data_IF_851350521799
#
_entry.id   IF_851350521799
#
_cell.length_a   1.000
_cell.length_b   1.000
_cell.length_c   1.000
_cell.angle_alpha   90.00
_cell.angle_beta   90.00
_cell.angle_gamma   90.00
#
_symmetry.space_group_name_H-M   'P 1'
#
loop_
_entity.id
_entity.type
_entity.pdbx_description
1 polymer ?
#
# COMPACT_ATOMS: atom_id res chain seq x y z
N UNK A 1 -23.33 18.15 -0.79
CA UNK A 1 -23.43 17.30 -1.46
C UNK A 1 -22.06 17.87 -2.37
N UNK A 2 -21.63 16.57 -3.04
CA UNK A 2 -20.17 17.64 -4.41
C UNK A 2 -21.07 17.36 -5.45
N UNK A 3 -21.09 18.14 -6.91
CA UNK A 3 -21.86 17.76 -7.67
C UNK A 3 -21.00 16.72 -8.45
N UNK A 4 -21.57 16.09 -9.45
CA UNK A 4 -21.49 14.34 -10.05
C UNK A 4 -20.39 15.27 -10.80
N UNK A 5 -20.31 16.50 -11.68
CA UNK A 5 -19.47 16.50 -12.97
C UNK A 5 -18.12 16.89 -12.29
N UNK A 6 -18.15 17.47 -11.00
CA UNK A 6 -17.01 17.93 -10.27
C UNK A 6 -16.43 16.33 -10.03
N UNK A 7 -17.36 15.91 -9.40
CA UNK A 7 -16.79 14.15 -8.77
C UNK A 7 -15.73 13.67 -10.23
N UNK A 8 -16.56 13.61 -11.40
CA UNK A 8 -16.07 12.92 -12.73
C UNK A 8 -14.77 13.34 -12.95
N UNK A 9 -14.58 14.95 -12.65
CA UNK A 9 -13.25 15.50 -13.45
C UNK A 9 -12.17 15.14 -12.36
N UNK A 10 -12.30 14.83 -11.14
CA UNK A 10 -11.70 14.63 -9.73
C UNK A 10 -11.37 12.96 -9.77
N UNK A 11 -12.39 12.28 -10.37
CA UNK A 11 -11.39 10.97 -10.86
C UNK A 11 -11.20 11.09 -12.12
N UNK A 12 -10.90 11.85 -13.18
CA UNK A 12 -10.63 11.68 -14.46
C UNK A 12 -9.12 12.12 -14.16
N UNK A 13 -8.80 12.84 -13.54
CA UNK A 13 -7.43 13.89 -13.34
C UNK A 13 -6.85 12.90 -12.04
N UNK A 14 -7.26 11.92 -11.78
CA UNK A 14 -6.64 10.95 -10.61
C UNK A 14 -6.81 11.29 -9.17
N UNK A 15 -7.36 12.55 -8.81
CA UNK A 15 -7.49 13.17 -7.68
C UNK A 15 -8.35 12.69 -6.49
N UNK A 16 -9.30 11.53 -7.10
CA UNK A 16 -10.79 10.60 -6.37
C UNK A 16 -9.99 9.44 -7.14
N UNK A 17 -10.22 8.65 -6.58
CA UNK A 17 -10.28 6.97 -6.96
C UNK A 17 -11.16 6.33 -6.02
N UNK A 18 -11.96 5.56 -6.49
CA UNK A 18 -12.88 4.72 -6.49
C UNK A 18 -12.39 2.94 -6.78
N UNK A 19 -11.39 2.25 -5.36
CA UNK A 19 -11.52 1.09 -5.22
C UNK A 19 -12.55 0.22 -5.50
N UNK A 20 -12.70 -0.40 -6.52
CA UNK A 20 -13.72 -1.23 -7.09
C UNK A 20 -13.00 -2.68 -7.92
N UNK A 21 -13.04 -3.43 -7.61
CA UNK A 21 -12.28 -4.59 -8.28
C UNK A 21 -13.64 -5.30 -9.36
N UNK A 22 -13.71 -5.30 -9.93
CA UNK A 22 -14.52 -6.53 -11.83
C UNK A 22 -15.27 -7.89 -9.92
N UNK A 23 -14.46 -8.14 -10.23
CA UNK A 23 -14.34 -9.38 -9.19
C UNK A 23 -14.99 -9.75 -7.62
N UNK A 24 -15.13 -8.39 -7.10
CA UNK A 24 -15.68 -7.90 -6.08
C UNK A 24 -17.08 -7.64 -5.80
N UNK A 25 -18.16 -8.86 -6.32
CA UNK A 25 -19.43 -8.50 -6.33
C UNK A 25 -20.68 -7.85 -4.70
N UNK A 26 -20.17 -7.75 -3.80
CA UNK A 26 -20.70 -7.41 -2.22
C UNK A 26 -20.26 -6.03 -2.51
N UNK A 27 -19.51 -5.40 -3.02
CA UNK A 27 -18.88 -4.13 -2.54
C UNK A 27 -19.89 -3.03 -2.36
N UNK A 28 -20.24 -2.27 -1.22
CA UNK A 28 -20.57 -0.72 -1.50
C UNK A 28 -19.27 0.37 -1.49
N UNK A 29 -19.20 0.91 -2.98
CA UNK A 29 -18.18 1.40 -2.92
C UNK A 29 -17.89 3.05 -2.77
N UNK A 30 -16.43 3.39 -2.38
CA UNK A 30 -16.49 4.61 -1.56
C UNK A 30 -15.60 5.35 -2.52
N UNK A 31 -15.52 6.80 -2.70
CA UNK A 31 -14.65 7.72 -3.15
C UNK A 31 -13.82 7.88 -2.33
N UNK A 32 -11.90 7.69 -2.54
CA UNK A 32 -11.31 8.48 -1.48
C UNK A 32 -10.45 9.32 -2.48
N UNK A 33 -9.95 10.71 -1.71
CA UNK A 33 -9.33 11.86 -2.55
C UNK A 33 -9.88 13.03 -2.24
N UNK A 34 -9.68 14.37 -2.73
CA UNK A 34 -9.91 15.70 -2.77
C UNK A 34 -11.26 15.66 -2.18
N UNK A 35 -11.60 16.78 -1.52
CA UNK A 35 -13.07 17.27 -1.55
C UNK A 35 -14.02 16.09 -1.17
N UNK A 36 -13.61 15.12 -0.89
CA UNK A 36 -14.27 13.81 -0.08
C UNK A 36 -13.79 13.75 1.45
N UNK A 37 -14.76 13.07 2.13
CA UNK A 37 -14.98 12.83 3.61
C UNK A 37 -13.51 12.10 3.59
N UNK A 38 -12.48 11.97 4.71
CA UNK A 38 -11.43 11.06 5.12
C UNK A 38 -11.84 9.48 5.79
N UNK A 39 -11.69 8.32 4.70
CA UNK A 39 -12.35 7.39 5.13
C UNK A 39 -11.46 6.27 6.24
N UNK A 40 -12.51 5.36 6.67
CA UNK A 40 -11.24 4.57 7.78
C UNK A 40 -10.70 3.18 6.92
N UNK A 41 -9.40 2.81 7.29
CA UNK A 41 -9.04 1.41 6.81
C UNK A 41 -8.57 0.81 8.14
N UNK A 42 -9.20 -0.28 8.20
CA UNK A 42 -8.69 -1.21 9.32
C UNK A 42 -8.21 -2.19 8.73
N UNK A 43 -6.50 -2.06 9.46
CA UNK A 43 -5.78 -3.30 9.62
C UNK A 43 -6.10 -4.76 10.41
N UNK A 44 -6.12 -5.71 9.86
CA UNK A 44 -5.98 -6.92 10.38
C UNK A 44 -5.60 -7.62 9.48
N UNK A 45 -5.07 -9.15 10.22
CA UNK A 45 -4.88 -10.26 9.46
C UNK A 45 -3.92 -11.52 10.18
N UNK A 46 -3.78 -12.43 10.00
CA UNK A 46 -3.24 -13.94 10.97
C UNK A 46 -1.82 -13.72 10.15
N UNK A 47 -1.02 -14.27 11.70
CA UNK A 47 0.73 -14.31 11.90
C UNK A 47 0.55 -16.10 12.17
N UNK A 48 1.81 -15.99 12.21
CA UNK A 48 2.73 -17.54 12.72
C UNK A 48 2.25 -17.65 14.27
N UNK A 49 2.20 -16.26 15.19
CA UNK A 49 1.56 -16.55 16.36
C UNK A 49 0.08 -16.40 16.69
N UNK A 50 -0.77 -16.38 15.46
CA UNK A 50 -2.09 -16.22 15.46
C UNK A 50 -2.99 -16.57 14.52
N UNK A 51 -3.37 -17.89 14.14
CA UNK A 51 -4.03 -18.17 13.07
C UNK A 51 -5.49 -18.40 13.03
N UNK A 52 -6.12 -17.30 13.82
CA UNK A 52 -7.33 -17.80 14.30
C UNK A 52 -7.90 -16.73 13.21
N UNK A 53 -8.73 -17.62 11.94
CA UNK A 53 -9.59 -16.82 10.78
C UNK A 53 -11.71 -16.63 11.36
N UNK A 54 -12.11 -17.04 12.50
CA UNK A 54 -12.81 -16.75 12.62
C UNK A 54 -12.92 -15.68 14.12
N UNK A 55 -11.58 -14.72 14.51
CA UNK A 55 -11.46 -13.95 15.21
C UNK A 55 -11.48 -13.12 14.46
N UNK A 56 -10.75 -13.08 13.26
CA UNK A 56 -10.64 -11.90 12.19
C UNK A 56 -11.58 -11.88 11.62
N UNK A 57 -12.19 -12.71 10.93
CA UNK A 57 -13.37 -12.22 10.53
C UNK A 57 -14.71 -11.34 11.35
N UNK A 58 -14.74 -11.90 13.51
CA UNK A 58 -15.71 -11.30 14.06
C UNK A 58 -14.29 -9.52 14.25
N UNK A 59 -13.69 -9.33 14.00
CA UNK A 59 -12.93 -8.02 13.65
C UNK A 59 -13.58 -7.39 12.40
N UNK A 60 -13.45 -8.03 11.22
CA UNK A 60 -13.78 -7.49 10.19
C UNK A 60 -15.29 -7.04 10.33
N UNK A 61 -16.15 -7.91 10.79
CA UNK A 61 -17.60 -7.70 10.70
C UNK A 61 -17.94 -6.43 12.12
N UNK A 62 -17.19 -6.11 13.01
CA UNK A 62 -17.30 -5.56 14.33
C UNK A 62 -15.88 -3.77 13.50
N UNK A 63 -15.40 -3.82 12.71
CA UNK A 63 -14.78 -3.14 12.02
C UNK A 63 -16.28 -2.26 10.61
N UNK A 64 -16.50 -2.96 10.05
CA UNK A 64 -17.74 -2.67 8.86
C UNK A 64 -19.20 -2.00 9.59
N UNK A 65 -19.46 -2.60 10.92
CA UNK A 65 -20.45 -2.48 11.87
C UNK A 65 -20.11 -0.71 12.76
N UNK A 66 -18.88 -0.76 12.80
CA UNK A 66 -18.48 0.95 13.16
C UNK A 66 -18.07 1.51 11.86
N UNK A 67 -18.28 1.08 11.11
CA UNK A 67 -18.68 2.64 10.07
C UNK A 67 -16.82 2.55 8.98
N UNK A 68 -16.32 1.35 9.31
CA UNK A 68 -15.01 1.36 8.74
C UNK A 68 -15.26 1.16 6.74
N UNK A 69 -14.67 1.96 6.29
CA UNK A 69 -15.12 1.56 5.27
C UNK A 69 -14.05 0.58 3.85
N UNK A 70 -12.98 0.83 4.42
CA UNK A 70 -11.96 -0.44 4.07
C UNK A 70 -11.33 -0.91 4.67
N UNK A 71 -11.32 -2.63 4.87
CA UNK A 71 -10.29 -3.39 5.37
C UNK A 71 -9.27 -3.96 4.62
N UNK A 72 -7.72 -3.82 5.61
CA UNK A 72 -7.05 -4.32 5.12
C UNK A 72 -6.27 -5.41 5.98
N UNK A 73 -6.47 -6.59 4.64
CA UNK A 73 -5.52 -8.18 4.90
C UNK A 73 -4.05 -7.96 5.04
N UNK A 74 -3.69 -7.94 6.18
CA UNK A 74 -2.14 -8.19 6.33
C UNK A 74 -1.26 -9.29 6.34
N UNK A 75 -2.37 -10.55 6.54
CA UNK A 75 -2.21 -11.64 6.45
C UNK A 75 -1.08 -12.09 6.42
N UNK A 76 -0.21 -12.81 7.50
CA UNK A 76 1.40 -13.40 7.17
C UNK A 76 1.50 -15.23 6.72
N UNK A 77 -0.04 -15.39 6.94
CA UNK A 77 0.62 -16.91 7.96
C UNK A 77 -0.73 -17.89 7.35
N UNK A 78 -0.71 -19.16 7.31
CA UNK A 78 -2.16 -20.05 6.79
C UNK A 78 -3.00 -19.79 5.74
N UNK A 79 -3.89 -20.62 5.65
CA UNK A 79 -4.45 -20.26 4.33
C UNK A 79 -5.39 -18.66 4.04
N UNK A 80 -4.16 -17.74 3.66
CA UNK A 80 -4.44 -16.57 3.32
C UNK A 80 -5.52 -16.24 1.81
N UNK A 81 -4.97 -17.20 0.98
CA UNK A 81 -6.13 -17.19 -0.29
C UNK A 81 -7.44 -17.27 0.12
N UNK A 82 -7.64 -18.12 0.44
CA UNK A 82 -9.02 -18.77 1.45
C UNK A 82 -9.92 -17.58 2.29
N UNK A 83 -8.99 -17.47 3.08
CA UNK A 83 -9.18 -15.73 3.86
C UNK A 83 -9.62 -14.89 3.38
N UNK A 84 -8.81 -14.31 2.04
CA UNK A 84 -8.57 -13.35 1.14
C UNK A 84 -10.30 -13.46 0.04
N UNK A 85 -10.54 -14.41 -0.26
CA UNK A 85 -11.87 -15.19 -1.10
C UNK A 85 -12.87 -14.63 -0.35
N UNK A 86 -12.96 -15.04 0.93
CA UNK A 86 -14.39 -14.66 1.92
C UNK A 86 -14.53 -13.63 2.15
N UNK A 87 -13.16 -12.47 2.28
CA UNK A 87 -13.40 -11.03 2.09
C UNK A 87 -14.16 -10.33 0.83
N UNK A 88 -13.63 -10.79 -0.03
CA UNK A 88 -14.24 -10.28 -0.97
C UNK A 88 -15.33 -11.09 -1.67
N UNK A 89 -15.63 -11.71 -1.21
CA UNK A 89 -17.24 -12.48 -1.28
C UNK A 89 -18.43 -11.79 -0.14
N UNK A 90 -17.99 -12.06 0.88
CA UNK A 90 -19.09 -11.58 1.99
C UNK A 90 -19.04 -9.99 2.61
N UNK A 91 -18.07 -8.94 2.68
CA UNK A 91 -17.65 -8.26 3.01
C UNK A 91 -17.76 -6.99 2.15
N UNK A 92 -18.95 -5.82 2.47
CA UNK A 92 -19.03 -4.92 1.74
C UNK A 92 -18.21 -3.82 1.78
N UNK A 93 -16.94 -4.10 2.18
CA UNK A 93 -16.50 -2.70 2.68
C UNK A 93 -15.14 -2.93 1.37
N UNK A 94 -14.02 -2.26 1.02
CA UNK A 94 -12.87 -1.16 0.05
C UNK A 94 -12.02 -3.09 0.89
N UNK A 95 -11.55 -3.69 0.05
CA UNK A 95 -10.46 -4.96 0.53
C UNK A 95 -9.31 -4.56 -0.27
N UNK A 96 -8.26 -4.53 0.53
CA UNK A 96 -7.08 -4.04 0.39
C UNK A 96 -5.85 -5.27 0.84
N UNK A 97 -4.74 -5.67 0.38
CA UNK A 97 -3.84 -6.71 0.60
C UNK A 97 -2.44 -6.10 0.21
N UNK A 98 -1.45 -6.85 1.07
CA UNK A 98 0.13 -6.97 0.73
C UNK A 98 0.04 -7.85 -0.22
N UNK A 99 0.79 -7.82 -1.36
CA UNK A 99 0.95 -9.35 -1.93
C UNK A 99 2.37 -9.81 -1.88
N UNK A 100 3.34 -8.69 -1.28
CA UNK A 100 4.79 -9.32 -1.14
C UNK A 100 4.49 -10.14 0.30
N UNK A 101 3.82 -10.11 1.08
CA UNK A 101 3.88 -10.66 2.70
C UNK A 101 3.18 -12.43 1.86
N UNK A 102 1.82 -12.40 1.22
CA UNK A 102 1.69 -13.67 0.60
C UNK A 102 2.75 -14.50 0.06
N UNK A 103 3.57 -13.94 -0.74
CA UNK A 103 4.50 -14.80 -1.81
C UNK A 103 5.63 -15.28 -0.89
N UNK A 104 5.97 -15.12 -0.25
CA UNK A 104 6.95 -15.49 0.70
C UNK A 104 6.54 -17.12 1.56
N UNK A 105 5.19 -16.47 2.14
CA UNK A 105 4.16 -18.04 2.35
C UNK A 105 3.70 -18.97 1.21
N UNK A 106 3.26 -18.41 -0.34
CA UNK A 106 2.71 -19.42 -0.55
C UNK A 106 3.56 -20.02 -1.44
N UNK A 107 4.90 -19.65 -2.18
CA UNK A 107 5.97 -20.29 -2.37
C UNK A 107 6.64 -21.75 -1.64
N UNK A 108 6.80 -21.42 -0.73
CA UNK A 108 7.16 -22.17 0.62
C UNK A 108 9.00 -22.10 0.23
N UNK A 109 9.86 -21.33 -0.06
CA UNK A 109 10.81 -21.20 -0.81
C UNK A 109 11.25 -20.18 0.00
N UNK A 110 13.09 -20.32 -0.42
CA UNK A 110 14.24 -18.96 0.66
C UNK A 110 13.59 -18.06 -0.33
N UNK A 111 13.81 -16.89 0.36
CA UNK A 111 13.23 -15.21 0.07
C UNK A 111 14.53 -15.26 -1.73
N UNK A 112 15.63 -15.43 -1.73
CA UNK A 112 16.58 -15.47 -2.58
C UNK A 112 15.90 -16.47 -4.02
N UNK A 113 15.21 -17.08 -3.90
CA UNK A 113 14.90 -18.11 -4.98
C UNK A 113 13.51 -17.97 -5.29
N UNK A 114 12.65 -16.79 -4.61
CA UNK A 114 11.48 -16.76 -5.48
C UNK A 114 11.83 -15.47 -6.76
N UNK A 115 11.26 -15.95 -7.94
CA UNK A 115 11.36 -15.67 -8.84
C UNK A 115 10.91 -13.88 -9.70
N UNK A 116 11.41 -13.21 -10.51
CA UNK A 116 10.30 -11.92 -10.76
C UNK A 116 9.26 -12.68 -11.40
N UNK A 117 9.19 -13.25 -12.09
CA UNK A 117 7.46 -13.69 -12.19
C UNK A 117 6.91 -14.19 -11.17
N UNK A 118 7.52 -15.14 -10.24
CA UNK A 118 6.55 -15.08 -8.92
C UNK A 118 6.13 -14.18 -8.54
N UNK A 119 6.36 -13.10 -8.35
CA UNK A 119 6.41 -11.46 -7.61
C UNK A 119 5.21 -11.59 -8.41
N UNK A 120 5.32 -11.38 -9.56
CA UNK A 120 4.02 -10.71 -10.62
C UNK A 120 2.95 -12.13 -10.24
N UNK A 121 3.28 -12.71 -10.06
CA UNK A 121 2.09 -13.90 -10.42
C UNK A 121 1.14 -13.85 -9.03
N UNK A 122 2.21 -13.56 -7.39
CA UNK A 122 1.40 -13.20 -6.84
C UNK A 122 0.15 -12.07 -6.34
N UNK A 123 0.73 -11.20 -7.35
CA UNK A 123 0.07 -9.74 -7.69
C UNK A 123 -1.18 -10.33 -8.31
N UNK A 124 -0.97 -10.92 -9.13
CA UNK A 124 -2.17 -11.52 -10.61
C UNK A 124 -3.13 -12.08 -9.56
N UNK A 125 -2.84 -13.35 -8.67
CA UNK A 125 -3.66 -13.94 -7.59
C UNK A 125 -4.85 -13.16 -7.20
N UNK A 126 -3.80 -11.83 -6.62
CA UNK A 126 -4.69 -11.10 -5.34
C UNK A 126 -5.59 -10.12 -6.50
N UNK A 127 -5.67 -10.14 -7.37
CA UNK A 127 -6.53 -9.51 -8.28
C UNK A 127 -7.36 -10.41 -9.07
N UNK A 128 -7.24 -11.51 -8.83
CA UNK A 128 -8.12 -12.57 -9.18
C UNK A 128 -9.04 -12.69 -8.01
N UNK A 129 -8.58 -12.77 -6.91
CA UNK A 129 -9.58 -13.36 -5.95
C UNK A 129 -10.44 -11.81 -5.43
N UNK A 130 -10.10 -10.78 -6.32
CA UNK A 130 -11.65 -9.50 -5.36
C UNK A 130 -10.76 -8.70 -4.96
N UNK A 131 -9.08 -8.18 -5.04
CA UNK A 131 -9.25 -7.50 -4.05
C UNK A 131 -9.03 -6.18 -4.77
N UNK A 132 -9.52 -5.21 -4.14
CA UNK A 132 -10.00 -4.49 -4.85
C UNK A 132 -8.64 -2.91 -4.58
N UNK A 133 -7.73 -3.18 -3.73
CA UNK A 133 -6.67 -2.75 -3.80
C UNK A 133 -5.44 -3.06 -3.14
N UNK A 134 -4.17 -3.24 -3.93
CA UNK A 134 -2.90 -3.59 -3.14
C UNK A 134 -1.70 -2.42 -3.45
N UNK A 135 -1.40 -2.91 -1.90
CA UNK A 135 0.03 -2.08 -1.50
C UNK A 135 1.01 -2.89 -2.15
N UNK A 136 2.14 -2.03 -3.29
CA UNK A 136 2.73 -2.54 -4.02
C UNK A 136 4.37 -1.70 -3.86
N UNK A 137 5.57 -1.78 -3.09
CA UNK A 137 6.81 -1.17 -2.59
C UNK A 137 7.80 -0.92 -3.88
N UNK A 138 7.21 -0.83 -4.80
CA UNK A 138 7.81 -0.17 -6.23
C UNK A 138 8.72 1.03 -6.41
N UNK A 139 8.95 2.03 -4.99
CA UNK A 139 9.37 3.13 -5.21
C UNK A 139 10.78 3.15 -4.74
N UNK A 140 11.06 1.61 -4.19
CA UNK A 140 12.76 1.27 -4.01
C UNK A 140 13.02 0.34 -5.02
N UNK A 141 14.02 1.12 -5.87
CA UNK A 141 15.24 0.32 -6.86
C UNK A 141 16.77 0.56 -6.16
N UNK A 142 17.12 0.12 -6.96
CA UNK A 142 18.92 0.28 -7.04
C UNK A 142 19.07 1.67 -7.15
N UNK A 143 19.16 2.78 -7.31
CA UNK A 143 19.26 3.95 -7.21
C UNK A 143 19.09 4.64 -5.59
N UNK A 144 17.35 4.56 -5.23
CA UNK A 144 17.12 5.14 -4.07
C UNK A 144 17.77 4.17 -2.41
N UNK A 145 17.88 2.49 -3.25
CA UNK A 145 18.77 1.63 -2.35
C UNK A 145 20.15 1.78 -2.34
N UNK A 146 20.50 2.23 -3.41
CA UNK A 146 22.19 3.27 -3.16
C UNK A 146 22.26 4.08 -2.15
N UNK A 147 20.87 4.69 -2.06
CA UNK A 147 21.00 6.20 -1.72
C UNK A 147 20.67 5.85 0.33
N UNK A 148 20.12 5.25 -0.10
CA UNK A 148 19.46 4.66 1.56
C UNK A 148 20.69 3.96 2.25
N UNK A 149 21.69 3.26 1.78
CA UNK A 149 22.65 2.58 2.29
C UNK A 149 23.86 3.65 2.65
N UNK A 150 24.05 5.14 1.82
CA UNK A 150 24.82 6.12 1.98
C UNK A 150 23.86 7.04 3.50
N UNK A 151 22.71 6.86 3.45
CA UNK A 151 22.04 7.18 4.83
C UNK A 151 22.49 7.05 5.96
N UNK A 152 22.68 7.41 7.03
CA UNK A 152 22.57 7.06 8.55
C UNK A 152 21.26 7.52 9.10
N UNK A 153 20.78 6.66 8.96
CA UNK A 153 19.56 6.25 9.65
C UNK A 153 19.64 5.25 10.33
N UNK A 154 18.93 6.18 11.48
CA UNK A 154 18.83 5.78 13.27
C UNK A 154 18.36 3.85 13.19
N UNK A 155 17.08 4.28 12.13
CA UNK A 155 16.02 3.27 12.50
C UNK A 155 15.80 2.36 10.80
N UNK A 156 16.72 2.15 10.15
CA UNK A 156 17.34 1.31 9.00
C UNK A 156 15.25 1.29 8.02
N UNK A 157 15.09 0.15 7.62
CA UNK A 157 13.56 -0.13 6.89
C UNK A 157 12.73 -0.53 7.64
N UNK A 158 11.54 0.06 8.02
CA UNK A 158 10.70 -0.38 9.01
C UNK A 158 9.41 -0.78 8.02
N UNK A 159 9.37 -0.32 7.22
CA UNK A 159 8.24 -1.00 6.00
C UNK A 159 8.58 -2.54 6.42
N UNK A 160 7.57 -3.98 6.13
CA UNK A 160 7.77 -4.94 6.28
C UNK A 160 7.57 -5.36 4.82
N UNK A 161 6.81 -4.64 3.75
CA UNK A 161 7.13 -4.95 2.44
C UNK A 161 8.36 -4.55 1.95
N UNK A 162 8.69 -3.42 2.36
CA UNK A 162 9.90 -2.73 1.96
C UNK A 162 11.51 -3.48 2.38
N UNK A 163 11.16 -4.13 3.45
CA UNK A 163 12.35 -4.23 3.91
C UNK A 163 12.50 -6.11 3.06
N UNK A 164 11.18 -6.88 3.05
CA UNK A 164 11.57 -7.33 2.31
C UNK A 164 12.25 -8.09 0.98
N UNK A 165 11.67 -6.93 -0.11
CA UNK A 165 11.93 -6.46 -1.61
C UNK A 165 13.49 -5.95 -1.65
N UNK A 166 13.91 -4.93 -0.84
CA UNK A 166 15.05 -4.57 -0.59
C UNK A 166 15.95 -5.90 0.06
N UNK A 167 16.02 -6.51 1.04
CA UNK A 167 16.72 -7.85 1.25
C UNK A 167 16.37 -8.60 0.20
N UNK A 168 15.59 -8.67 -0.76
CA UNK A 168 15.97 -9.58 -1.64
C UNK A 168 16.73 -9.00 -3.40
N UNK A 169 16.50 -7.98 -3.01
CA UNK A 169 17.51 -7.35 -4.25
C UNK A 169 19.10 -7.32 -3.88
N UNK A 170 19.08 -7.03 -2.44
CA UNK A 170 20.08 -7.14 -1.47
C UNK A 170 20.91 -8.94 -1.87
N UNK A 171 20.14 -9.84 -1.82
CA UNK A 171 20.44 -11.18 -1.62
C UNK A 171 20.71 -11.39 -3.54
N UNK A 172 20.12 -11.52 -4.60
CA UNK A 172 20.01 -11.74 -5.93
C UNK A 172 21.21 -10.63 -6.46
N UNK A 173 20.99 -9.39 -6.01
CA UNK A 173 21.78 -8.24 -7.02
C UNK A 173 20.94 -7.60 -7.99
N UNK A 174 19.58 -8.41 -8.07
CA UNK A 174 18.61 -7.67 -9.06
C UNK A 174 17.88 -6.88 -8.95
N UNK A 175 16.75 -5.65 -9.81
CA UNK A 175 16.32 -4.86 -9.63
C UNK A 175 15.38 -5.19 -9.02
N UNK A 176 13.96 -4.23 -7.92
CA UNK A 176 13.22 -4.32 -7.58
C UNK A 176 12.05 -4.81 -8.70
N UNK A 177 11.41 -6.36 -8.52
CA UNK A 177 10.47 -6.66 -9.59
C UNK A 177 9.16 -5.98 -10.15
N UNK A 178 8.77 -5.30 -9.25
CA UNK A 178 7.56 -4.18 -9.00
C UNK A 178 7.86 -2.77 -9.60
N UNK A 179 9.14 -2.66 -9.81
CA UNK A 179 9.45 -1.27 -10.25
C UNK A 179 9.78 -1.88 -12.11
N UNK A 180 10.99 -2.73 -12.18
CA UNK A 180 11.22 -3.05 -13.33
C UNK A 180 10.54 -3.72 -14.04
N UNK A 181 9.35 -4.88 -13.81
CA UNK A 181 8.42 -4.79 -14.64
C UNK A 181 6.82 -4.31 -14.06
N UNK A 182 6.95 -2.56 -14.10
CA UNK A 182 5.97 -2.10 -13.35
C UNK A 182 4.73 -2.29 -14.28
N UNK A 183 5.01 -1.84 -16.07
CA UNK A 183 4.28 -1.86 -17.29
C UNK A 183 2.96 -3.30 -16.99
N UNK A 184 3.67 -4.28 -16.68
CA UNK A 184 2.82 -5.68 -16.55
C UNK A 184 1.99 -5.39 -14.86
N UNK A 185 2.56 -4.73 -13.79
CA UNK A 185 1.88 -4.89 -13.04
C UNK A 185 0.76 -3.96 -12.97
N UNK A 186 1.23 -2.56 -13.63
CA UNK A 186 -0.20 -1.64 -14.27
C UNK A 186 -1.41 -2.64 -15.00
N UNK A 187 -0.83 -3.62 -16.25
CA UNK A 187 -1.90 -4.47 -16.72
C UNK A 187 -2.15 -5.42 -15.98
N UNK A 188 -1.96 -5.86 -14.90
CA UNK A 188 -2.57 -6.48 -14.19
C UNK A 188 -3.88 -5.92 -13.49
N UNK A 189 -3.76 -4.76 -13.05
CA UNK A 189 -4.43 -3.49 -12.26
C UNK A 189 -5.20 -3.49 -12.82
N UNK A 190 -5.20 -3.16 -14.20
CA UNK A 190 -6.23 -2.42 -15.42
C UNK A 190 -7.32 -3.76 -15.52
N UNK A 191 -6.28 -4.83 -16.12
CA UNK A 191 -7.30 -5.80 -16.38
C UNK A 191 -8.49 -6.60 -15.21
N UNK A 192 -8.03 -6.24 -14.05
CA UNK A 192 -8.92 -6.05 -13.06
C UNK A 192 -9.67 -5.28 -12.29
N UNK A 193 -9.76 -3.78 -12.47
CA UNK A 193 -10.17 -2.85 -11.93
C UNK A 193 -9.04 -2.67 -10.96
N UNK A 194 -8.46 -2.67 -10.10
CA UNK A 194 -7.74 -2.84 -9.27
C UNK A 194 -6.96 -1.36 -8.86
N UNK A 195 -7.10 -0.52 -8.17
CA UNK A 195 -6.25 0.37 -7.52
C UNK A 195 -5.16 0.08 -6.99
N UNK A 196 -4.07 0.79 -7.25
CA UNK A 196 -2.41 0.70 -6.93
C UNK A 196 -2.15 1.67 -5.59
N UNK A 197 -1.74 1.16 -4.54
CA UNK A 197 -1.53 1.72 -3.10
C UNK A 197 -0.03 1.70 -3.89
N UNK A 198 0.89 2.64 -3.86
CA UNK A 198 2.28 2.78 -3.93
C UNK A 198 3.06 2.55 -2.80
N UNK A 199 3.40 1.79 -2.01
CA UNK A 199 3.73 1.86 -0.97
C UNK A 199 5.04 2.40 -0.53
N UNK A 200 5.37 3.11 0.55
CA UNK A 200 6.36 3.92 1.28
C UNK A 200 7.71 2.89 1.97
N UNK A 201 8.04 2.36 1.01
CA UNK A 201 9.49 1.45 1.68
C UNK A 201 10.34 1.95 2.63
N UNK A 202 10.99 3.37 2.18
CA UNK A 202 11.80 4.29 2.93
C UNK A 202 10.91 5.04 3.94
N UNK A 203 9.83 4.64 4.24
CA UNK A 203 9.03 5.55 5.74
C UNK A 203 9.93 5.91 6.74
N UNK A 204 10.05 7.02 7.72
CA UNK A 204 10.70 6.96 8.92
C UNK A 204 10.58 5.93 9.88
N UNK A 205 11.26 5.45 10.11
CA UNK A 205 11.03 4.47 11.58
C UNK A 205 10.94 5.22 13.06
N UNK A 206 11.66 6.45 12.94
CA UNK A 206 11.57 7.66 14.12
C UNK A 206 11.54 8.67 13.71
N UNK A 207 11.38 10.21 14.49
CA UNK A 207 11.55 11.35 14.13
C UNK A 207 13.12 12.05 13.57
N UNK A 208 14.20 11.15 14.06
CA UNK A 208 15.30 11.73 12.88
C UNK A 208 15.49 11.23 11.86
N UNK A 209 14.63 10.25 11.34
CA UNK A 209 15.03 9.92 10.13
C UNK A 209 13.77 10.83 9.20
N UNK A 210 13.24 11.22 9.81
CA UNK A 210 11.86 12.09 9.31
C UNK A 210 12.85 13.32 8.55
N UNK A 211 11.39 13.21 6.64
CA UNK A 211 12.21 14.13 5.74
C UNK A 211 13.38 13.44 5.47
N UNK A 212 14.03 12.28 5.84
CA UNK A 212 15.47 12.11 5.01
C UNK A 212 15.18 12.11 3.23
N UNK A 213 16.64 11.74 3.01
CA UNK A 213 17.19 11.54 1.69
C UNK A 213 16.46 10.55 1.15
N UNK A 214 16.49 9.47 1.78
CA UNK A 214 15.93 8.04 1.58
C UNK A 214 14.43 8.32 1.21
N UNK A 215 13.57 9.06 2.48
CA UNK A 215 12.28 8.77 2.08
C UNK A 215 11.78 10.20 0.55
N UNK A 216 12.81 11.26 1.01
CA UNK A 216 12.31 12.04 -0.07
C UNK A 216 12.31 11.43 -1.62
N UNK A 217 13.54 10.41 -1.56
CA UNK A 217 13.81 10.20 -2.91
C UNK A 217 12.88 9.25 -3.14
N UNK A 218 12.30 8.23 -2.68
CA UNK A 218 11.16 7.31 -2.93
C UNK A 218 10.13 8.08 -3.56
N UNK A 219 9.94 9.18 -2.79
CA UNK A 219 8.61 9.98 -2.87
C UNK A 219 8.95 10.61 -4.66
N UNK A 220 9.73 11.01 -4.40
CA UNK A 220 9.74 11.28 -6.42
C UNK A 220 9.93 10.06 -7.17
N UNK A 221 10.07 9.11 -7.03
CA UNK A 221 10.05 7.95 -7.87
C UNK A 221 8.32 7.47 -7.73
N UNK A 222 8.01 7.49 -6.40
CA UNK A 222 6.39 7.41 -6.57
C UNK A 222 4.92 8.44 -7.45
N UNK A 223 5.56 9.48 -7.38
CA UNK A 223 5.88 10.55 -8.25
C UNK A 223 5.70 10.66 -9.76
N UNK A 224 6.57 9.68 -10.29
CA UNK A 224 7.18 9.30 -11.97
C UNK A 224 6.11 7.79 -12.27
N UNK A 225 6.11 7.12 -11.06
CA UNK A 225 5.04 6.03 -11.13
C UNK A 225 3.33 6.14 -11.24
N UNK A 226 3.39 7.30 -10.14
CA UNK A 226 1.54 7.77 -10.54
C UNK A 226 1.09 8.34 -12.23
N UNK A 227 2.59 9.20 -12.63
CA UNK A 227 2.07 9.29 -14.47
C UNK A 227 1.93 8.10 -15.01
N UNK A 228 2.95 7.33 -14.56
CA UNK A 228 2.85 6.02 -15.52
C UNK A 228 1.45 5.24 -15.45
N UNK A 229 1.02 4.96 -14.07
CA UNK A 229 -0.33 4.62 -13.75
C UNK A 229 -1.21 5.18 -14.45
N UNK A 230 -1.36 6.00 -14.37
CA UNK A 230 -2.23 7.26 -14.97
C UNK A 230 -2.30 6.83 -16.71
N UNK A 231 -1.34 6.91 -17.07
CA UNK A 231 -1.07 6.48 -18.79
C UNK A 231 -1.50 5.55 -19.35
N UNK A 232 -1.55 4.48 -18.33
CA UNK A 232 -2.34 3.10 -18.59
C UNK A 232 -3.93 3.27 -17.88
N UNK A 233 -4.14 4.35 -17.46
CA UNK A 233 -5.80 4.29 -16.56
C UNK A 233 -5.99 3.51 -15.81
N UNK A 234 -4.66 3.57 -15.02
CA UNK A 234 -5.08 2.55 -13.46
C UNK A 234 -5.30 3.85 -12.09
N UNK A 235 -5.75 3.25 -11.33
CA UNK A 235 -6.21 4.15 -10.32
C UNK A 235 -5.17 4.16 -9.20
N UNK A 236 -4.62 5.48 -8.68
CA UNK A 236 -3.46 5.57 -7.68
C UNK A 236 -3.50 5.86 -6.07
N UNK A 237 -3.01 5.97 -5.49
CA UNK A 237 -3.03 6.68 -3.92
C UNK A 237 -1.63 6.17 -3.71
N UNK A 238 -0.83 7.19 -2.62
CA UNK A 238 0.45 7.03 -2.39
C UNK A 238 0.17 6.67 -0.52
N UNK A 239 1.07 5.57 -0.39
CA UNK A 239 1.45 5.82 1.24
C UNK A 239 2.40 7.02 1.63
N UNK A 240 2.26 7.01 2.95
CA UNK A 240 3.39 8.43 3.58
C UNK A 240 2.54 9.58 3.92
N UNK A 241 2.90 10.34 4.44
CA UNK A 241 4.36 10.44 5.38
C UNK A 241 3.71 9.21 6.35
N UNK A 242 4.50 8.53 7.35
CA UNK A 242 3.96 8.45 8.51
C UNK A 242 5.08 8.18 9.83
N UNK A 243 5.24 8.28 10.65
CA UNK A 243 6.28 8.72 11.83
C UNK A 243 6.89 9.55 11.98
N UNK A 244 6.69 11.08 11.35
CA UNK A 244 7.62 12.01 11.72
C UNK A 244 6.59 13.24 12.92
N UNK A 245 7.53 14.37 12.72
CA UNK A 245 7.30 15.07 13.60
C UNK A 245 5.54 16.05 13.40
N UNK A 246 5.13 16.27 14.35
CA UNK A 246 4.04 17.42 13.98
C UNK A 246 3.90 18.21 13.29
N UNK A 247 4.98 19.13 13.45
CA UNK A 247 5.12 20.26 12.84
C UNK A 247 5.65 19.94 11.45
N UNK A 248 6.56 18.59 10.68
CA UNK A 248 6.49 18.35 9.31
C UNK A 248 5.81 17.75 8.61
N UNK A 249 4.31 17.41 8.97
CA UNK A 249 3.65 16.72 8.62
C UNK A 249 2.69 17.65 7.16
N UNK A 250 2.56 19.10 7.40
CA UNK A 250 2.39 20.06 6.34
C UNK A 250 3.44 19.92 5.27
N UNK A 251 4.33 20.51 5.45
CA UNK A 251 5.31 20.38 4.25
C UNK A 251 5.72 19.05 3.81
N UNK A 252 5.41 18.04 4.22
CA UNK A 252 5.65 16.59 4.06
C UNK A 252 4.47 16.39 2.49
N UNK A 253 3.25 16.48 3.16
CA UNK A 253 1.83 16.43 2.39
C UNK A 253 1.74 17.63 1.12
N UNK A 254 2.35 18.80 1.21
CA UNK A 254 2.98 19.64 0.16
C UNK A 254 3.71 18.86 -0.81
N UNK A 255 4.95 18.58 -0.40
CA UNK A 255 5.52 17.77 -1.13
C UNK A 255 5.23 16.90 -2.17
N UNK A 256 4.57 15.86 -1.56
CA UNK A 256 3.81 14.82 -1.74
C UNK A 256 2.58 14.79 -2.82
N UNK A 257 1.81 16.36 -2.74
CA UNK A 257 0.72 16.54 -3.36
C UNK A 257 1.15 16.99 -4.79
N UNK A 258 2.57 17.72 -4.54
CA UNK A 258 3.13 18.32 -5.50
C UNK A 258 4.25 17.45 -6.81
N UNK A 259 4.41 16.78 -5.73
CA UNK A 259 5.53 16.05 -7.02
C UNK A 259 3.96 14.53 -6.96
N UNK A 260 3.49 13.87 -6.62
CA UNK A 260 2.66 13.11 -7.32
C UNK A 260 1.19 13.63 -7.60
N UNK A 261 1.17 15.04 -8.20
CA UNK A 261 0.11 15.76 -9.02
C UNK A 261 -1.01 15.61 -8.12
N UNK A 262 -1.76 15.44 -7.21
CA UNK A 262 -2.71 15.64 -5.81
C UNK A 262 -3.24 13.88 -6.05
N UNK A 263 -2.68 13.15 -6.51
CA UNK A 263 -3.05 11.83 -6.10
C UNK A 263 -3.30 11.79 -4.44
N UNK A 264 -4.61 11.04 -4.27
CA UNK A 264 -4.94 10.86 -2.78
C UNK A 264 -4.00 10.01 -2.28
N UNK A 265 -3.46 10.29 -0.74
CA UNK A 265 -3.02 10.03 0.00
C UNK A 265 -3.28 9.13 0.52
N UNK A 266 -2.51 7.86 1.67
CA UNK A 266 -3.00 6.92 2.91
C UNK A 266 -1.96 7.39 3.91
N UNK A 267 -2.21 7.56 5.06
CA UNK A 267 -1.42 7.73 6.24
C UNK A 267 -1.78 7.21 7.14
N UNK A 268 -0.97 6.54 8.57
CA UNK A 268 -1.20 5.63 9.49
C UNK A 268 -2.02 7.06 10.29
N UNK A 269 -2.52 6.24 11.54
CA UNK A 269 -3.36 6.36 12.36
C UNK A 269 -2.44 6.87 13.50
N UNK A 270 -1.31 6.40 13.66
CA UNK A 270 0.23 6.57 15.01
C UNK A 270 0.84 7.33 14.31
N UNK A 271 0.52 8.38 13.26
CA UNK A 271 1.66 9.30 12.32
C UNK A 271 2.27 10.35 13.42
N UNK A 272 1.70 10.31 14.46
CA UNK A 272 2.50 10.96 15.93
C UNK A 272 2.70 9.95 17.23
N UNK A 273 1.95 8.99 16.83
CA UNK A 273 1.56 8.41 18.47
C UNK A 273 2.94 8.31 19.30
N UNK A 274 4.33 8.02 18.47
CA UNK A 274 5.49 7.93 18.82
C UNK A 274 5.86 9.23 20.29
N UNK A 275 5.44 10.04 19.50
CA UNK A 275 5.67 11.28 20.09
C UNK A 275 5.46 11.82 21.57
N UNK A 276 4.04 11.55 21.16
CA UNK A 276 2.95 11.55 22.27
C UNK A 276 3.63 10.20 23.50
N UNK A 277 3.99 9.33 22.84
CA UNK A 277 3.98 8.38 24.10
C UNK A 277 5.89 8.19 24.61
N UNK A 278 6.57 9.23 24.02
CA UNK A 278 7.68 9.05 24.83
C UNK A 278 7.70 10.76 25.52
N UNK A 279 6.67 11.53 25.11
CA UNK A 279 6.41 12.60 26.14
C UNK A 279 5.80 12.00 27.33
N UNK A 280 5.55 11.57 27.47
CA UNK A 280 3.89 10.41 28.48
C UNK A 280 4.82 9.51 29.18
N UNK A 281 5.84 8.93 28.79
CA UNK A 281 6.87 8.40 30.00
C UNK A 281 8.24 9.09 30.44
#
# INVERSE_FOLDING_TARGET
HMDINELVKLVACGQVIIPANKNHKCLDPNGIGSMLRTKINVNLGTSRDCVDLDMELDKVNNAVKMGAEAIMDLSSFGDTQKFRRKLTTECPAIIGTVPIYDAVVYYHKALKEITAKEWLDIVRMHAEDGVDFMTIHCGINKATAKKFRADKRLMNIVSRGGSIIYAWMEMTGNENPFFEYYDEVLDICREYDVTMSLGDACRPGCIMDASDISQIEELVTLGELTRRAWEKDVQVMIEGPGHMPINQIQANMEIQKTICKGAPSVSYTHLRAHETRHDLV
#
